data_IF_813144208264
#
_entry.id   IF_813144208264
#
_cell.length_a   1.000
_cell.length_b   1.000
_cell.length_c   1.000
_cell.angle_alpha   90.00
_cell.angle_beta   90.00
_cell.angle_gamma   90.00
#
_symmetry.space_group_name_H-M   'P 1'
#
loop_
_entity.id
_entity.type
_entity.pdbx_description
1 polymer ?
#
# COMPACT_ATOMS: atom_id res chain seq x y z
N UNK A 1 3.40 44.58 8.19
CA UNK A 1 2.20 44.00 8.31
C UNK A 1 1.36 44.19 7.68
N UNK A 2 1.00 43.04 6.84
CA UNK A 2 -0.02 42.86 6.04
C UNK A 2 -1.53 42.73 6.48
N UNK A 3 -2.14 43.45 6.13
CA UNK A 3 -4.04 43.34 6.52
C UNK A 3 -4.19 41.86 6.54
N UNK A 4 -4.75 41.43 7.37
CA UNK A 4 -5.41 40.14 7.13
C UNK A 4 -6.50 40.12 6.62
N UNK A 5 -6.84 39.35 5.33
CA UNK A 5 -7.64 39.43 4.21
C UNK A 5 -9.00 39.43 4.84
N UNK A 6 -9.94 40.34 4.59
CA UNK A 6 -11.57 40.30 5.05
C UNK A 6 -12.18 39.20 3.88
N UNK A 7 -13.21 38.83 4.82
CA UNK A 7 -14.33 37.53 3.67
C UNK A 7 -14.69 38.26 2.56
N UNK A 8 -14.69 39.14 2.08
CA UNK A 8 -15.31 39.90 1.15
C UNK A 8 -13.67 40.27 0.36
N UNK A 9 -12.10 40.43 0.39
CA UNK A 9 -10.99 39.79 -0.36
C UNK A 9 -11.12 38.40 -0.95
N UNK A 10 -11.78 37.25 0.15
CA UNK A 10 -11.66 35.87 -0.11
C UNK A 10 -12.64 35.50 -0.83
N UNK A 11 -14.04 36.10 -1.01
CA UNK A 11 -14.99 35.65 -2.10
C UNK A 11 -14.38 36.53 -3.35
N UNK A 12 -13.94 37.83 -3.28
CA UNK A 12 -13.11 38.15 -4.40
C UNK A 12 -12.18 37.39 -5.28
N UNK A 13 -11.09 36.75 -4.52
CA UNK A 13 -10.28 35.87 -5.09
C UNK A 13 -10.84 34.38 -5.41
N UNK A 14 -11.85 33.93 -4.71
CA UNK A 14 -12.91 32.70 -4.97
C UNK A 14 -13.44 32.85 -6.48
N UNK A 15 -13.76 34.18 -6.84
CA UNK A 15 -14.71 34.36 -8.21
C UNK A 15 -13.76 34.23 -9.26
N UNK A 16 -12.30 35.06 -8.65
CA UNK A 16 -11.42 35.05 -10.26
C UNK A 16 -10.73 33.82 -10.35
N UNK A 17 -10.06 32.73 -9.31
CA UNK A 17 -9.92 31.32 -9.37
C UNK A 17 -10.88 30.49 -10.08
N UNK A 18 -12.37 30.78 -9.83
CA UNK A 18 -13.25 30.13 -10.88
C UNK A 18 -13.41 30.53 -12.06
N UNK A 19 -13.29 31.57 -12.49
CA UNK A 19 -13.19 32.21 -13.74
C UNK A 19 -11.93 32.07 -14.49
N UNK A 20 -10.71 31.63 -13.91
CA UNK A 20 -9.28 31.09 -14.10
C UNK A 20 -10.13 29.39 -14.71
N UNK A 21 -10.08 28.75 -13.88
CA UNK A 21 -10.06 27.18 -14.04
C UNK A 21 -11.68 26.98 -15.29
N UNK A 22 -12.52 27.78 -15.39
CA UNK A 22 -13.78 28.14 -15.93
C UNK A 22 -12.96 27.91 -17.81
N UNK A 23 -11.87 28.75 -17.88
CA UNK A 23 -11.33 29.15 -19.31
C UNK A 23 -10.16 27.96 -19.69
N UNK A 24 -9.45 27.14 -18.69
CA UNK A 24 -8.67 26.52 -18.70
C UNK A 24 -8.56 25.50 -20.39
N UNK A 25 -9.72 24.68 -20.65
CA UNK A 25 -9.87 24.32 -21.88
C UNK A 25 -9.19 25.13 -23.45
N UNK A 26 -9.30 26.53 -23.31
CA UNK A 26 -9.72 27.77 -24.39
C UNK A 26 -7.97 28.02 -24.59
N UNK A 27 -7.21 27.52 -23.93
CA UNK A 27 -5.93 27.88 -23.77
C UNK A 27 -5.06 27.26 -23.52
N UNK A 28 -5.51 25.52 -23.72
CA UNK A 28 -4.66 24.36 -23.55
C UNK A 28 -4.14 24.22 -24.82
N UNK A 29 -4.05 24.44 -25.57
CA UNK A 29 -3.48 24.03 -27.18
C UNK A 29 -1.97 25.04 -27.03
N UNK A 30 -1.81 26.03 -26.33
CA UNK A 30 -0.64 26.74 -25.99
C UNK A 30 0.10 26.25 -25.33
N UNK A 31 0.05 24.94 -24.44
CA UNK A 31 0.89 24.55 -23.35
C UNK A 31 1.62 23.44 -23.89
N UNK A 32 3.11 23.41 -24.08
CA UNK A 32 3.74 22.41 -24.30
C UNK A 32 3.96 21.23 -23.78
N UNK A 33 3.91 19.80 -23.75
CA UNK A 33 3.57 18.78 -23.83
C UNK A 33 4.31 18.10 -21.87
N UNK A 34 5.35 19.35 -21.89
CA UNK A 34 6.33 19.17 -20.56
C UNK A 34 5.22 20.22 -19.64
N UNK A 35 4.28 21.11 -19.95
CA UNK A 35 3.83 22.11 -19.24
C UNK A 35 2.42 21.68 -18.42
N UNK A 36 2.13 20.58 -18.89
CA UNK A 36 0.69 19.97 -18.54
C UNK A 36 0.92 19.17 -17.74
N UNK A 37 2.11 18.88 -17.33
CA UNK A 37 2.21 17.62 -15.75
C UNK A 37 1.94 19.01 -14.67
N UNK A 38 2.75 19.78 -14.50
CA UNK A 38 3.21 21.11 -13.87
C UNK A 38 1.21 21.75 -13.62
N UNK A 39 0.66 22.19 -14.80
CA UNK A 39 -0.33 22.75 -14.45
C UNK A 39 -1.52 21.75 -14.27
N UNK A 40 -1.61 20.36 -14.29
CA UNK A 40 -2.32 19.27 -14.10
C UNK A 40 -2.06 19.40 -12.07
N UNK A 41 -1.01 19.85 -11.61
CA UNK A 41 -0.36 19.36 -10.45
C UNK A 41 -1.14 21.10 -9.59
N UNK A 42 -0.93 21.76 -10.35
CA UNK A 42 -1.44 23.22 -9.98
C UNK A 42 -3.04 23.13 -9.83
N UNK A 43 -3.87 22.85 -10.56
CA UNK A 43 -5.27 22.04 -10.42
C UNK A 43 -5.18 21.16 -9.30
N UNK A 44 -4.33 20.47 -8.92
CA UNK A 44 -5.05 19.40 -8.14
C UNK A 44 -4.63 20.05 -6.64
N UNK A 45 -3.46 20.51 -6.39
CA UNK A 45 -3.59 21.80 -5.19
C UNK A 45 -4.32 22.53 -4.98
N UNK A 46 -4.61 23.14 -5.83
CA UNK A 46 -6.21 24.58 -5.92
C UNK A 46 -7.55 23.34 -5.15
N UNK A 47 -7.63 22.08 -5.90
CA UNK A 47 -8.80 21.42 -5.45
C UNK A 47 -8.52 20.76 -4.02
N UNK A 48 -7.32 20.37 -3.37
CA UNK A 48 -7.21 20.36 -2.58
C UNK A 48 -7.61 21.43 -0.94
N UNK A 49 -7.35 23.32 -1.63
CA UNK A 49 -7.11 23.81 -0.71
C UNK A 49 -8.56 24.09 -1.00
N UNK A 50 -9.37 24.14 -2.15
CA UNK A 50 -11.29 23.86 -1.92
C UNK A 50 -11.92 22.74 -0.93
N UNK A 51 -11.09 21.95 -0.71
CA UNK A 51 -11.62 20.74 0.13
C UNK A 51 -11.11 21.08 1.45
N UNK A 52 -9.78 21.72 2.18
CA UNK A 52 -9.80 22.40 3.13
C UNK A 52 -10.51 23.58 3.60
N UNK A 53 -10.97 24.76 2.42
CA UNK A 53 -12.27 25.43 2.95
C UNK A 53 -13.49 24.79 3.06
N UNK A 54 -13.86 23.97 2.50
CA UNK A 54 -14.72 23.34 2.91
C UNK A 54 -15.05 22.40 4.49
N UNK A 55 -14.14 22.09 4.85
CA UNK A 55 -13.97 21.47 6.28
C UNK A 55 -13.79 22.57 7.05
N UNK A 56 -13.49 23.65 6.87
CA UNK A 56 -13.69 25.40 7.13
C UNK A 56 -14.98 25.76 8.04
N UNK A 57 -15.30 25.86 6.55
CA UNK A 57 -16.41 25.98 6.55
C UNK A 57 -17.96 25.47 7.38
N UNK A 58 -17.69 23.91 7.28
CA UNK A 58 -18.42 23.19 7.76
C UNK A 58 -18.20 22.91 9.45
N UNK A 59 -17.06 23.17 9.85
CA UNK A 59 -16.81 23.65 10.91
C UNK A 59 -16.87 24.68 11.89
N UNK A 60 -17.30 25.68 11.03
CA UNK A 60 -17.46 27.36 11.96
C UNK A 60 -18.80 26.63 11.72
N UNK A 61 -19.70 26.29 10.69
CA UNK A 61 -21.22 26.62 10.69
C UNK A 61 -21.30 25.28 11.80
N UNK A 62 -21.12 24.33 12.24
CA UNK A 62 -21.47 23.64 13.10
C UNK A 62 -21.07 24.05 15.02
N UNK A 63 -19.86 24.88 14.86
CA UNK A 63 -19.77 25.54 15.61
C UNK A 63 -20.61 26.67 16.30
N UNK A 64 -20.97 27.38 15.10
CA UNK A 64 -21.81 28.54 15.13
C UNK A 64 -23.48 27.60 15.99
N UNK A 65 -23.50 26.22 15.51
CA UNK A 65 -25.45 25.91 15.78
C UNK A 65 -25.95 26.18 14.14
N UNK A 66 -25.63 26.68 13.18
CA UNK A 66 -26.47 26.44 12.24
C UNK A 66 -27.02 25.22 11.40
N UNK A 67 -26.12 24.06 11.40
CA UNK A 67 -26.44 22.70 11.34
C UNK A 67 -27.79 21.99 12.09
N UNK A 68 -28.63 22.96 12.82
CA UNK A 68 -29.46 22.30 13.61
C UNK A 68 -30.55 22.47 12.78
N UNK A 69 -31.56 21.09 12.82
CA UNK A 69 -32.48 21.01 11.50
C UNK A 69 -33.40 21.72 12.74
N UNK A 70 -34.59 22.52 11.97
CA UNK A 70 -35.65 23.67 12.47
C UNK A 70 -36.53 22.12 12.71
N UNK A 71 -36.66 21.11 13.12
CA UNK A 71 -37.40 19.76 13.01
C UNK A 71 -38.44 20.04 14.25
N UNK A 72 -37.83 20.73 15.32
CA UNK A 72 -39.04 20.83 16.39
C UNK A 72 -39.28 22.39 16.87
N UNK A 73 -40.35 22.93 15.32
CA UNK A 73 -41.22 23.42 16.00
C UNK A 73 -42.44 23.19 15.62
N UNK A 74 -43.54 21.87 16.18
CA UNK A 74 -44.97 21.78 16.44
C UNK A 74 -45.30 21.10 17.70
N UNK A 75 -45.81 22.15 18.33
CA UNK A 75 -46.90 21.80 19.50
C UNK A 75 -46.28 20.96 20.58
N UNK A 76 -46.00 21.35 21.32
CA UNK A 76 -46.86 21.57 23.00
C UNK A 76 -46.53 22.57 23.62
N UNK A 77 -47.61 23.40 24.18
CA UNK A 77 -47.97 24.66 25.45
C UNK A 77 -47.47 24.13 26.29
N UNK A 78 -46.71 24.78 27.00
CA UNK A 78 -46.57 24.29 28.53
C UNK A 78 -47.63 24.42 29.34
N UNK A 79 -48.17 23.35 29.84
CA UNK A 79 -48.80 22.68 31.19
C UNK A 79 -48.43 23.75 32.32
N UNK A 80 -48.39 24.51 33.06
CA UNK A 80 -47.96 25.31 34.22
C UNK A 80 -48.27 24.63 35.70
N UNK A 81 -47.45 24.07 36.04
CA UNK A 81 -47.81 23.36 37.28
C UNK A 81 -46.32 21.90 37.54
N UNK A 82 -45.34 22.10 37.74
CA UNK A 82 -44.62 21.50 38.64
C UNK A 82 -43.05 21.71 39.36
N UNK A 83 -42.72 21.86 40.16
CA UNK A 83 -41.62 22.01 40.96
C UNK A 83 -40.17 21.75 40.27
N UNK A 84 -39.66 22.96 40.32
CA UNK A 84 -37.72 23.20 39.91
C UNK A 84 -37.37 22.14 40.78
N UNK A 85 -36.74 20.70 40.60
CA UNK A 85 -36.41 20.02 41.00
C UNK A 85 -34.32 20.03 40.81
N UNK A 86 -33.86 20.70 41.04
CA UNK A 86 -32.12 20.95 40.92
C UNK A 86 -31.31 19.94 40.74
N UNK A 87 -30.72 19.22 39.58
CA UNK A 87 -29.70 18.37 39.98
C UNK A 87 -28.94 18.19 38.56
N UNK A 88 -27.87 18.91 38.92
CA UNK A 88 -26.69 18.96 37.56
C UNK A 88 -25.95 17.46 37.25
N UNK A 89 -26.16 17.06 36.64
CA UNK A 89 -25.31 16.00 35.92
C UNK A 89 -25.64 15.95 34.28
N UNK A 90 -25.07 16.57 33.60
CA UNK A 90 -24.80 16.67 32.09
C UNK A 90 -24.19 15.47 31.79
N UNK A 91 -24.78 14.18 31.31
CA UNK A 91 -24.04 13.38 30.98
C UNK A 91 -24.33 13.35 29.93
N UNK A 92 -23.57 13.38 28.83
CA UNK A 92 -24.08 13.35 27.20
C UNK A 92 -24.84 12.22 26.42
N UNK A 93 -26.35 12.43 26.20
CA UNK A 93 -27.02 11.18 25.52
C UNK A 93 -26.74 11.18 24.63
N UNK A 94 -26.39 10.02 24.57
CA UNK A 94 -25.66 9.24 22.65
C UNK A 94 -26.79 9.98 22.05
N UNK A 95 -28.34 9.85 22.24
CA UNK A 95 -29.10 10.32 21.03
C UNK A 95 -28.66 11.47 20.21
N UNK A 96 -28.66 12.18 21.40
CA UNK A 96 -28.24 14.16 20.96
C UNK A 96 -27.07 13.82 19.65
N UNK A 97 -25.87 13.19 19.97
CA UNK A 97 -24.53 12.78 18.77
C UNK A 97 -25.30 12.22 17.69
N UNK A 98 -26.23 11.56 17.53
CA UNK A 98 -27.04 10.76 16.19
C UNK A 98 -27.74 11.75 15.34
N UNK A 99 -28.45 12.60 16.13
CA UNK A 99 -29.54 13.44 15.42
C UNK A 99 -28.71 14.84 15.27
N UNK A 100 -27.55 15.23 15.35
CA UNK A 100 -26.74 15.99 15.33
C UNK A 100 -26.19 15.60 13.98
N UNK A 101 -25.58 14.29 13.94
CA UNK A 101 -24.99 14.24 12.36
C UNK A 101 -25.77 13.86 11.06
N UNK A 102 -27.30 13.55 11.10
CA UNK A 102 -27.85 13.90 10.29
C UNK A 102 -28.45 15.10 9.98
N UNK A 103 -29.03 15.70 10.64
CA UNK A 103 -28.95 17.35 10.20
C UNK A 103 -28.03 18.01 9.25
N UNK A 104 -26.76 17.86 9.86
CA UNK A 104 -25.60 18.47 9.48
C UNK A 104 -25.14 17.75 7.88
N UNK A 105 -25.32 16.28 8.01
CA UNK A 105 -25.76 15.79 6.13
C UNK A 105 -26.29 16.45 5.22
N UNK A 106 -27.49 17.02 5.92
CA UNK A 106 -28.89 17.80 5.28
C UNK A 106 -28.36 19.22 4.84
N UNK A 107 -27.81 20.19 5.51
CA UNK A 107 -27.37 20.89 5.35
C UNK A 107 -25.79 21.40 4.59
N UNK A 108 -24.64 20.13 4.76
CA UNK A 108 -24.24 20.17 3.23
C UNK A 108 -24.39 20.02 2.33
N UNK A 109 -25.67 18.72 2.78
CA UNK A 109 -26.16 18.56 0.76
C UNK A 109 -26.59 19.87 0.36
N UNK A 110 -27.52 20.72 1.08
CA UNK A 110 -28.22 22.08 0.18
C UNK A 110 -27.12 23.23 -0.66
N UNK A 111 -26.19 23.07 1.15
CA UNK A 111 -25.27 24.36 0.33
C UNK A 111 -23.40 23.56 -0.65
N UNK A 112 -23.96 22.34 -0.54
CA UNK A 112 -22.69 21.77 -1.48
C UNK A 112 -23.17 20.61 -2.21
N UNK A 113 -24.36 20.81 -3.70
CA UNK A 113 -25.11 19.68 -3.75
C UNK A 113 -24.03 18.44 -4.59
N UNK A 114 -22.60 19.00 -4.91
CA UNK A 114 -22.04 17.89 -5.82
C UNK A 114 -21.27 16.95 -4.67
N UNK A 115 -21.66 17.57 -3.53
CA UNK A 115 -21.39 16.09 -2.44
C UNK A 115 -22.66 15.26 -1.95
N UNK A 116 -22.57 14.22 -3.02
CA UNK A 116 -23.33 13.13 -3.18
C UNK A 116 -23.92 13.01 -1.44
N UNK A 117 -24.90 12.34 -0.86
CA UNK A 117 -25.18 12.15 0.62
C UNK A 117 -23.94 11.52 1.36
N UNK A 118 -22.89 10.38 0.62
CA UNK A 118 -22.05 9.91 1.08
C UNK A 118 -20.82 10.72 1.20
N UNK A 119 -20.11 11.42 0.39
CA UNK A 119 -19.59 12.37 0.44
C UNK A 119 -19.51 13.89 1.64
N UNK A 120 -21.50 13.88 1.78
CA UNK A 120 -21.87 14.64 2.56
C UNK A 120 -21.58 14.32 4.47
N UNK A 121 -21.77 12.97 4.35
CA UNK A 121 -21.59 12.53 5.46
C UNK A 121 -20.31 11.92 5.76
N UNK A 122 -19.39 12.00 4.95
CA UNK A 122 -17.90 11.75 5.28
C UNK A 122 -17.35 12.93 5.51
N UNK A 123 -17.38 14.17 5.06
CA UNK A 123 -17.22 15.58 5.42
C UNK A 123 -17.61 16.02 6.39
N UNK A 124 -18.77 15.50 7.20
CA UNK A 124 -19.48 15.97 8.38
C UNK A 124 -18.40 15.14 9.15
N UNK A 125 -18.44 13.93 9.02
CA UNK A 125 -17.73 13.04 10.25
C UNK A 125 -16.35 13.25 10.60
N UNK A 126 -15.73 13.74 9.25
CA UNK A 126 -14.36 14.29 9.65
C UNK A 126 -14.06 15.96 10.50
N UNK A 127 -15.33 16.60 9.94
CA UNK A 127 -14.94 17.87 10.92
C UNK A 127 -15.45 17.79 12.03
N UNK A 128 -16.33 16.67 12.64
CA UNK A 128 -16.33 16.46 13.76
C UNK A 128 -14.91 15.89 14.66
N UNK A 129 -14.26 15.04 13.93
CA UNK A 129 -12.85 14.35 14.77
C UNK A 129 -11.72 15.46 14.67
N UNK A 130 -11.62 16.17 13.34
CA UNK A 130 -11.09 17.68 13.56
C UNK A 130 -11.41 18.81 14.76
N UNK A 131 -12.31 18.22 15.54
CA UNK A 131 -12.43 19.45 16.70
C UNK A 131 -11.67 19.25 17.38
N UNK A 132 -11.38 17.74 17.83
CA UNK A 132 -10.84 17.08 18.81
C UNK A 132 -9.54 17.67 19.01
N UNK A 133 -8.97 18.31 20.17
CA UNK A 133 -7.23 18.48 20.21
C UNK A 133 -6.38 17.41 20.01
N UNK A 134 -6.91 16.20 20.25
CA UNK A 134 -5.97 14.50 19.90
C UNK A 134 -5.75 14.63 18.38
N UNK A 135 -6.48 15.36 17.43
CA UNK A 135 -6.46 15.31 16.34
C UNK A 135 -5.52 16.32 15.30
N UNK A 136 -4.83 17.46 16.23
CA UNK A 136 -4.55 18.49 15.36
C UNK A 136 -3.44 18.55 14.22
N UNK A 137 -2.70 17.53 14.45
CA UNK A 137 -1.49 17.20 13.26
C UNK A 137 -2.51 16.89 12.04
N UNK A 138 -3.34 15.90 12.18
CA UNK A 138 -4.35 16.31 10.94
C UNK A 138 -5.17 17.41 10.49
N UNK A 139 -5.53 17.90 11.40
CA UNK A 139 -6.19 19.03 11.13
C UNK A 139 -5.23 20.03 10.49
N UNK A 140 -4.03 20.29 11.21
CA UNK A 140 -3.63 21.12 10.16
C UNK A 140 -2.89 20.23 8.56
N UNK A 141 -2.13 19.25 8.60
CA UNK A 141 -1.96 18.38 7.06
C UNK A 141 -3.18 18.85 6.44
N UNK A 142 -4.36 18.37 6.88
CA UNK A 142 -6.17 19.15 5.98
C UNK A 142 -6.00 20.50 5.65
N UNK A 143 -5.89 21.33 6.14
CA UNK A 143 -6.28 23.26 6.70
C UNK A 143 -5.35 23.39 5.45
N UNK A 144 -3.78 23.11 5.80
CA UNK A 144 -2.72 22.95 4.83
C UNK A 144 -2.77 22.86 3.17
N UNK A 145 -3.91 21.37 3.26
CA UNK A 145 -3.75 21.21 1.68
C UNK A 145 -2.59 19.95 1.46
N UNK A 146 -1.98 19.94 2.80
CA UNK A 146 -0.78 18.19 2.64
C UNK A 146 -1.67 17.53 2.32
N UNK A 147 -2.52 16.74 2.98
CA UNK A 147 -3.97 15.72 2.79
C UNK A 147 -4.99 15.85 2.66
N UNK A 148 -5.66 15.54 1.72
CA UNK A 148 -7.42 16.22 0.73
C UNK A 148 -8.08 14.97 1.81
N UNK A 149 -9.55 15.52 1.62
CA UNK A 149 -10.32 15.21 2.47
C UNK A 149 -10.52 13.47 2.43
N UNK A 150 -10.49 12.93 1.57
CA UNK A 150 -10.41 11.45 1.34
C UNK A 150 -9.54 10.93 1.83
N UNK A 151 -8.25 11.25 1.79
CA UNK A 151 -7.27 10.54 2.76
C UNK A 151 -6.79 10.71 3.65
N UNK A 152 -7.40 11.72 4.38
CA UNK A 152 -7.89 12.28 6.13
C UNK A 152 -9.02 11.00 6.30
N UNK A 153 -9.82 11.28 5.75
CA UNK A 153 -11.32 10.29 6.25
C UNK A 153 -10.92 8.63 5.96
N UNK A 154 -9.42 8.30 5.50
CA UNK A 154 -9.07 7.22 5.16
C UNK A 154 -8.01 6.75 6.80
N UNK A 155 -7.12 7.58 7.15
CA UNK A 155 -6.35 8.02 7.94
C UNK A 155 -7.18 7.85 9.55
N UNK A 156 -8.26 8.70 9.63
CA UNK A 156 -9.18 8.67 11.29
C UNK A 156 -9.88 7.14 10.93
N UNK A 157 -10.14 6.05 9.79
CA UNK A 157 -10.71 5.38 9.62
C UNK A 157 -9.58 4.32 10.33
N UNK A 158 -8.28 4.31 10.08
CA UNK A 158 -7.69 3.00 9.97
C UNK A 158 -6.87 3.01 11.67
N UNK A 159 -6.96 5.05 12.30
CA UNK A 159 -6.51 5.06 13.16
C UNK A 159 -7.59 4.54 14.23
N UNK A 160 -9.08 4.92 14.10
CA UNK A 160 -10.16 4.26 14.72
C UNK A 160 -10.25 2.19 15.01
N UNK A 161 -9.50 2.05 14.11
CA UNK A 161 -8.96 -0.01 14.01
C UNK A 161 -7.58 0.23 15.09
N UNK A 162 -6.69 1.13 14.95
CA UNK A 162 -5.33 0.45 15.03
C UNK A 162 -5.47 1.16 16.63
N UNK A 163 -5.78 2.24 16.97
CA UNK A 163 -5.73 3.01 18.17
C UNK A 163 -5.96 1.94 19.45
N UNK A 164 -7.04 1.11 19.78
CA UNK A 164 -7.39 0.20 20.68
C UNK A 164 -6.16 -1.01 20.62
N UNK A 165 -5.43 -1.27 19.83
CA UNK A 165 -4.57 -2.32 19.23
C UNK A 165 -2.76 -1.93 19.61
N UNK A 166 -2.76 -0.56 19.27
CA UNK A 166 -1.21 0.16 19.92
C UNK A 166 -1.03 0.06 21.27
N UNK A 167 0.33 0.15 21.18
CA UNK A 167 1.12 0.03 22.46
C UNK A 167 0.55 2.25 22.69
N UNK A 168 0.11 2.22 23.73
CA UNK A 168 -0.02 4.14 24.00
C UNK A 168 0.73 4.78 23.84
N UNK A 169 1.92 4.36 23.49
CA UNK A 169 3.36 5.47 23.45
C UNK A 169 3.25 5.59 22.05
N UNK A 170 3.20 4.98 21.17
CA UNK A 170 3.14 4.41 19.70
C UNK A 170 2.08 5.22 19.08
N UNK A 171 0.67 5.57 19.46
CA UNK A 171 -0.49 6.28 18.70
C UNK A 171 0.47 7.87 18.00
N UNK A 172 1.18 8.78 18.37
CA UNK A 172 1.52 9.52 18.20
C UNK A 172 2.52 9.29 16.78
N UNK A 173 3.75 8.16 16.76
CA UNK A 173 4.24 8.00 16.04
C UNK A 173 3.33 7.41 14.77
N UNK A 174 2.57 6.55 14.91
CA UNK A 174 1.32 5.24 14.07
C UNK A 174 0.45 7.05 13.03
N UNK A 175 -0.09 8.13 13.91
CA UNK A 175 -0.45 8.91 12.89
C UNK A 175 0.57 9.73 12.41
N UNK A 176 1.67 10.08 12.72
CA UNK A 176 2.49 10.51 11.88
C UNK A 176 3.28 9.93 10.79
N UNK A 177 3.36 8.69 10.67
CA UNK A 177 3.57 8.07 9.21
C UNK A 177 1.99 7.59 8.74
N UNK A 178 0.90 7.60 8.64
CA UNK A 178 -0.24 7.88 8.44
C UNK A 178 -0.42 9.30 7.48
N UNK A 179 -0.18 9.98 8.32
CA UNK A 179 -0.51 11.43 7.05
C UNK A 179 0.68 10.80 6.38
N UNK A 180 2.06 11.14 6.81
CA UNK A 180 3.14 11.03 5.71
C UNK A 180 2.47 10.22 4.30
N UNK A 181 2.20 8.95 4.97
CA UNK A 181 1.53 8.39 3.65
C UNK A 181 0.36 8.88 3.04
N UNK A 182 -0.19 9.77 3.45
CA UNK A 182 -1.38 10.25 2.81
C UNK A 182 -1.43 11.60 1.96
N UNK A 183 0.07 12.30 2.48
CA UNK A 183 0.30 13.32 1.55
C UNK A 183 0.61 12.88 -0.11
N UNK A 184 1.67 11.13 0.09
CA UNK A 184 1.93 11.19 -0.61
C UNK A 184 1.79 9.64 -1.58
N UNK A 185 0.82 8.99 -1.25
CA UNK A 185 0.00 8.13 -1.52
C UNK A 185 -1.34 7.94 -1.53
N UNK A 186 -2.27 6.84 -2.17
CA UNK A 186 -3.35 6.93 -1.82
C UNK A 186 -4.07 5.96 -1.01
N UNK A 187 -5.54 6.17 -1.09
CA UNK A 187 -6.12 5.47 0.06
C UNK A 187 -6.10 3.88 0.46
N UNK A 188 -5.24 2.94 -0.82
CA UNK A 188 -4.87 2.02 -1.00
C UNK A 188 -3.93 1.27 -0.13
N UNK A 189 -2.47 2.64 -0.37
CA UNK A 189 -1.42 2.09 0.37
C UNK A 189 -1.44 2.69 1.67
N UNK A 190 -2.34 3.48 2.31
CA UNK A 190 -2.63 4.12 3.55
C UNK A 190 -3.76 2.53 4.19
N UNK A 191 -4.13 1.79 3.79
CA UNK A 191 -4.62 0.34 4.13
C UNK A 191 -3.49 -0.61 4.17
N UNK A 192 -2.99 -0.87 3.32
CA UNK A 192 -2.10 -1.68 2.72
C UNK A 192 -0.92 -1.79 4.32
N UNK A 193 -0.69 -0.47 4.76
CA UNK A 193 0.93 -0.66 6.00
C UNK A 193 0.18 -0.98 7.44
N UNK A 194 -1.01 -1.22 7.09
CA UNK A 194 -1.54 -1.73 9.23
C UNK A 194 -1.52 -2.84 9.52
N UNK A 195 -0.47 -3.80 8.37
CA UNK A 195 -0.35 -5.55 9.15
C UNK A 195 1.22 -4.52 9.55
N UNK A 196 1.69 -3.99 9.11
CA UNK A 196 3.18 -3.51 9.35
C UNK A 196 3.20 -2.99 11.03
N UNK A 197 2.38 -1.65 10.85
CA UNK A 197 1.90 -1.17 12.32
C UNK A 197 1.34 -1.83 13.23
N UNK A 198 0.81 -3.02 12.98
CA UNK A 198 0.53 -3.71 13.97
C UNK A 198 1.65 -4.51 14.83
N UNK A 199 2.40 -4.75 13.54
CA UNK A 199 3.96 -5.90 13.66
C UNK A 199 4.87 -4.99 14.28
N UNK A 200 5.15 -3.74 14.22
CA UNK A 200 5.98 -2.65 15.07
C UNK A 200 5.20 -2.01 16.33
N UNK A 201 4.06 -1.67 15.88
CA UNK A 201 3.62 -0.50 17.14
C UNK A 201 2.35 -1.04 18.17
N UNK A 202 1.78 -2.46 17.39
CA UNK A 202 0.77 -3.47 18.25
C UNK A 202 0.95 -3.58 19.23
N UNK A 203 0.23 -3.60 20.57
CA UNK A 203 0.17 -4.55 21.29
C UNK A 203 0.55 -5.90 21.28
N UNK A 204 1.11 -6.76 22.17
CA UNK A 204 1.44 -8.08 22.12
C UNK A 204 0.06 -9.15 21.77
N UNK A 205 0.02 -9.71 20.37
CA UNK A 205 -0.73 -10.63 19.94
C UNK A 205 -2.07 -10.26 19.21
N UNK A 206 -2.08 -8.93 19.23
CA UNK A 206 -2.70 -7.95 17.84
C UNK A 206 -2.50 -8.52 16.46
N UNK A 207 -1.64 -8.66 16.00
CA UNK A 207 -0.74 -8.92 14.62
C UNK A 207 -1.72 -10.08 14.38
N UNK A 208 -1.64 -11.43 15.39
CA UNK A 208 -1.94 -12.77 15.31
C UNK A 208 -3.60 -12.22 14.98
N UNK A 209 -4.58 -11.85 16.04
CA UNK A 209 -5.64 -11.39 16.06
C UNK A 209 -6.62 -11.27 14.58
N UNK A 210 -5.43 -10.04 14.19
CA UNK A 210 -5.71 -9.74 12.87
C UNK A 210 -5.98 -10.61 11.87
N UNK A 211 -4.80 -11.32 11.60
CA UNK A 211 -4.56 -12.65 10.72
C UNK A 211 -5.48 -13.76 11.07
N UNK A 212 -5.83 -14.28 12.13
CA UNK A 212 -6.50 -15.11 12.85
C UNK A 212 -8.42 -14.91 12.23
N UNK A 213 -8.52 -13.52 12.46
CA UNK A 213 -9.93 -13.25 11.93
C UNK A 213 -10.06 -12.97 10.60
N UNK A 214 -9.09 -12.32 9.77
CA UNK A 214 -8.64 -12.96 8.48
C UNK A 214 -8.82 -14.39 7.80
N UNK A 215 -8.45 -14.57 8.31
CA UNK A 215 -8.15 -16.46 8.19
C UNK A 215 -10.18 -17.18 8.52
N UNK A 216 -10.71 -16.51 8.99
CA UNK A 216 -12.22 -17.10 9.27
C UNK A 216 -12.89 -16.39 8.14
N UNK A 217 -12.29 -15.49 7.47
CA UNK A 217 -13.44 -14.77 6.21
C UNK A 217 -12.72 -15.28 4.81
N UNK A 218 -11.42 -16.34 4.99
CA UNK A 218 -11.39 -17.10 4.06
C UNK A 218 -12.69 -17.79 3.32
N UNK A 219 -12.87 -17.61 1.82
CA UNK A 219 -14.03 -17.97 1.43
C UNK A 219 -13.61 -18.31 -0.23
N UNK A 220 -13.99 -19.08 -1.00
CA UNK A 220 -14.30 -18.93 -2.47
C UNK A 220 -16.14 -19.31 -2.67
N UNK A 221 -16.00 -17.97 -3.17
CA UNK A 221 -17.75 -18.22 -4.23
C UNK A 221 -18.07 -19.21 -4.84
N UNK A 222 -19.07 -20.04 -5.22
CA UNK A 222 -19.47 -20.32 -6.35
C UNK A 222 -19.55 -19.50 -7.59
N UNK A 223 -19.46 -20.35 -8.75
CA UNK A 223 -19.37 -19.56 -9.83
C UNK A 223 -20.23 -18.80 -9.91
N UNK A 224 -20.24 -17.71 -10.61
CA UNK A 224 -21.22 -16.72 -11.27
C UNK A 224 -21.19 -16.26 -13.03
N UNK A 225 -22.35 -16.60 -13.19
CA UNK A 225 -22.19 -16.80 -14.86
C UNK A 225 -22.24 -15.78 -14.85
N UNK A 226 -21.37 -15.09 -15.83
CA UNK A 226 -21.65 -13.76 -16.66
C UNK A 226 -22.62 -13.67 -18.28
N UNK A 227 -23.10 -14.92 -18.77
CA UNK A 227 -23.63 -14.83 -19.82
C UNK A 227 -22.94 -14.71 -21.32
N UNK A 228 -21.89 -14.64 -20.99
CA UNK A 228 -21.27 -14.60 -22.06
C UNK A 228 -19.78 -15.69 -22.33
N UNK A 229 -20.12 -16.82 -21.94
CA UNK A 229 -19.47 -17.77 -21.79
C UNK A 229 -18.18 -17.82 -20.72
N UNK A 230 -18.29 -16.82 -19.54
CA UNK A 230 -17.33 -16.65 -18.14
C UNK A 230 -17.85 -16.54 -17.27
N UNK A 231 -16.98 -17.28 -16.34
CA UNK A 231 -17.63 -17.77 -14.78
C UNK A 231 -16.73 -16.76 -13.83
N UNK A 232 -17.10 -16.35 -13.11
CA UNK A 232 -16.37 -15.42 -11.81
C UNK A 232 -16.17 -16.31 -10.60
N UNK A 233 -15.17 -16.13 -9.54
CA UNK A 233 -15.24 -16.79 -8.69
C UNK A 233 -14.37 -15.53 -8.18
N UNK A 234 -15.23 -15.48 -6.58
CA UNK A 234 -14.32 -14.55 -5.67
C UNK A 234 -14.12 -15.21 -4.29
N UNK A 235 -12.28 -15.22 -4.70
CA UNK A 235 -11.94 -15.79 -3.85
C UNK A 235 -10.90 -15.23 -2.75
N UNK A 236 -11.56 -15.09 -1.66
CA UNK A 236 -10.65 -14.37 -0.32
C UNK A 236 -9.81 -15.38 0.29
N UNK A 237 -8.33 -14.60 1.10
CA UNK A 237 -7.79 -15.65 1.23
C UNK A 237 -7.13 -14.77 2.80
N UNK A 238 -6.68 -15.30 3.70
CA UNK A 238 -5.92 -14.48 4.20
C UNK A 238 -4.34 -14.51 3.55
N UNK A 239 -3.56 -13.57 4.65
CA UNK A 239 -2.03 -13.53 4.32
C UNK A 239 -1.40 -14.89 4.25
N UNK A 240 -1.62 -15.91 5.00
CA UNK A 240 -0.97 -17.19 4.75
C UNK A 240 -1.43 -18.43 3.11
N UNK A 241 -2.79 -18.55 3.23
CA UNK A 241 -3.21 -18.71 1.89
C UNK A 241 -3.39 -17.75 0.27
N UNK A 242 -2.71 -16.43 0.72
CA UNK A 242 -2.92 -15.81 -0.72
C UNK A 242 -0.95 -15.59 -0.73
N UNK A 243 -0.07 -16.40 0.65
CA UNK A 243 1.43 -16.10 0.18
C UNK A 243 1.62 -17.60 -0.65
N UNK A 244 1.20 -18.86 0.08
CA UNK A 244 0.63 -20.08 -0.85
C UNK A 244 0.51 -20.44 -2.13
N UNK A 245 -0.73 -19.56 -2.56
CA UNK A 245 -1.62 -19.14 -3.91
C UNK A 245 -0.48 -18.71 -4.67
N UNK A 246 0.31 -17.17 -4.36
CA UNK A 246 1.05 -16.44 -5.16
C UNK A 246 2.39 -17.54 -5.61
N UNK A 247 2.85 -18.06 -4.50
CA UNK A 247 4.09 -18.80 -4.39
C UNK A 247 4.04 -20.40 -6.04
N UNK A 248 2.78 -20.44 -5.90
CA UNK A 248 2.44 -21.88 -6.25
C UNK A 248 2.50 -20.98 -7.71
N UNK A 249 1.56 -19.91 -7.87
CA UNK A 249 0.94 -19.14 -9.45
C UNK A 249 2.13 -18.32 -10.18
N UNK A 250 3.13 -17.79 -9.31
CA UNK A 250 4.52 -17.16 -9.60
C UNK A 250 5.08 -17.50 -11.21
N UNK A 251 5.70 -19.00 -10.67
CA UNK A 251 6.74 -19.79 -11.90
C UNK A 251 5.51 -20.19 -13.03
N UNK A 252 4.38 -20.41 -12.97
CA UNK A 252 3.27 -21.12 -14.03
C UNK A 252 2.91 -19.96 -14.58
N UNK A 253 3.20 -18.85 -14.39
CA UNK A 253 2.36 -17.37 -14.60
C UNK A 253 3.27 -16.39 -15.41
N UNK A 254 4.62 -16.63 -15.41
CA UNK A 254 6.03 -16.40 -15.86
C UNK A 254 5.39 -15.98 -17.30
N UNK A 255 5.98 -14.90 -18.02
CA UNK A 255 5.85 -14.68 -19.75
C UNK A 255 6.76 -15.75 -20.18
N UNK A 256 6.14 -16.50 -20.94
CA UNK A 256 6.85 -17.63 -21.90
C UNK A 256 7.15 -17.09 -23.01
N UNK A 257 8.02 -16.08 -23.66
CA UNK A 257 8.55 -15.79 -24.65
C UNK A 257 8.71 -17.26 -25.79
N UNK A 258 8.49 -16.44 -27.30
CA UNK A 258 8.56 -18.09 -28.28
C UNK A 258 9.45 -17.69 -29.29
N UNK A 259 10.26 -18.05 -29.92
CA UNK A 259 11.29 -17.53 -30.70
C UNK A 259 11.49 -16.41 -30.91
N UNK A 260 12.04 -15.56 -30.03
CA UNK A 260 12.00 -13.92 -29.72
C UNK A 260 11.01 -12.98 -29.49
N UNK A 261 9.67 -13.45 -29.77
CA UNK A 261 8.32 -12.82 -29.70
C UNK A 261 8.03 -12.98 -28.39
N UNK A 262 7.90 -11.84 -27.70
CA UNK A 262 7.75 -11.72 -26.46
C UNK A 262 5.99 -11.97 -26.09
N UNK A 263 5.79 -12.55 -24.90
CA UNK A 263 4.26 -13.15 -24.90
C UNK A 263 3.45 -12.04 -24.43
N UNK A 264 2.59 -11.97 -25.66
CA UNK A 264 1.51 -11.07 -25.57
C UNK A 264 0.57 -11.18 -25.17
N UNK A 265 0.06 -11.99 -24.45
CA UNK A 265 -0.48 -12.33 -23.31
C UNK A 265 -0.81 -11.56 -21.88
N UNK A 266 -1.86 -11.21 -21.75
CA UNK A 266 -1.81 -9.97 -20.26
C UNK A 266 -1.83 -11.36 -19.46
N UNK A 267 -0.91 -10.19 -17.77
CA UNK A 267 -1.26 -10.79 -16.77
C UNK A 267 -1.90 -11.30 -16.16
N UNK A 268 -2.84 -10.64 -16.29
CA UNK A 268 -4.31 -11.21 -15.69
C UNK A 268 -4.73 -12.94 -16.42
N UNK A 269 -4.70 -12.78 -17.71
CA UNK A 269 -4.68 -14.20 -18.70
C UNK A 269 -3.84 -15.25 -18.48
N UNK A 270 -2.29 -15.00 -18.36
CA UNK A 270 -1.35 -15.48 -17.67
C UNK A 270 -1.28 -16.28 -16.35
N UNK A 271 -2.12 -15.51 -15.11
CA UNK A 271 -3.01 -16.43 -14.11
C UNK A 271 -3.23 -16.63 -14.01
N UNK A 272 -4.75 -16.76 -14.83
CA UNK A 272 -5.83 -17.70 -15.15
C UNK A 272 -5.27 -19.01 -15.58
N UNK A 273 -4.60 -18.98 -16.72
CA UNK A 273 -3.74 -19.97 -17.10
C UNK A 273 -3.80 -20.94 -16.12
N UNK A 274 -2.44 -20.08 -15.60
CA UNK A 274 -2.25 -20.90 -14.28
C UNK A 274 -2.55 -21.48 -13.19
N UNK A 275 -3.65 -20.74 -13.07
CA UNK A 275 -4.62 -21.59 -11.89
C UNK A 275 -5.16 -22.53 -12.63
N UNK A 276 -5.39 -23.02 -13.72
CA UNK A 276 -6.52 -23.68 -14.31
C UNK A 276 -4.99 -24.65 -14.36
N UNK A 277 -3.41 -24.41 -14.82
CA UNK A 277 -2.30 -25.81 -15.06
C UNK A 277 -2.33 -26.45 -13.61
N UNK A 278 -2.38 -25.39 -12.49
CA UNK A 278 -1.91 -25.87 -11.22
C UNK A 278 -3.01 -27.01 -11.10
N UNK A 279 -4.57 -26.58 -10.93
CA UNK A 279 -5.37 -27.59 -11.05
C UNK A 279 -5.71 -28.79 -11.43
N UNK A 280 -4.86 -28.83 -12.68
CA UNK A 280 -5.03 -30.01 -13.71
C UNK A 280 -4.00 -30.54 -12.93
N UNK A 281 -2.54 -30.70 -13.00
CA UNK A 281 -1.31 -31.24 -12.27
C UNK A 281 -1.94 -31.69 -10.50
N UNK A 282 -2.72 -31.07 -9.88
CA UNK A 282 -3.28 -31.65 -8.69
C UNK A 282 -4.22 -32.49 -8.55
N UNK A 283 -5.13 -32.80 -9.94
CA UNK A 283 -6.30 -33.74 -10.49
C UNK A 283 -5.48 -35.74 -11.14
N UNK A 284 -4.47 -34.96 -11.78
CA UNK A 284 -3.56 -35.91 -12.17
C UNK A 284 -2.47 -36.59 -11.36
N UNK A 285 -2.30 -36.89 -10.24
CA UNK A 285 -1.55 -36.91 -9.74
C UNK A 285 -2.53 -38.70 -9.03
N UNK A 286 -2.09 -39.75 -9.59
CA UNK A 286 -2.74 -40.51 -8.94
C UNK A 286 -1.58 -41.25 -7.94
N UNK A 287 -2.66 -41.31 -6.72
CA UNK A 287 -2.25 -41.83 -5.36
C UNK A 287 -0.83 -41.37 -4.78
N UNK A 288 -1.37 -40.13 -3.98
CA UNK A 288 -0.02 -39.42 -3.53
C UNK A 288 0.04 -37.96 -3.67
N UNK A 289 0.43 -37.32 -2.68
CA UNK A 289 0.37 -35.62 -2.73
C UNK A 289 1.08 -35.45 -3.93
N UNK A 290 0.78 -34.32 -4.70
CA UNK A 290 1.34 -34.10 -5.78
C UNK A 290 2.63 -33.81 -5.34
N UNK A 291 3.80 -34.07 -6.20
CA UNK A 291 5.12 -33.93 -5.88
C UNK A 291 5.10 -32.24 -6.85
N UNK A 292 4.89 -31.44 -6.88
CA UNK A 292 5.07 -30.48 -7.03
C UNK A 292 6.04 -29.75 -6.16
N UNK A 293 7.21 -29.30 -6.55
CA UNK A 293 7.95 -28.62 -6.10
C UNK A 293 7.50 -27.70 -5.57
N UNK A 294 8.10 -27.70 -3.69
CA UNK A 294 7.36 -27.42 -2.57
C UNK A 294 6.98 -25.47 -2.92
N UNK A 295 6.22 -24.88 -2.98
CA UNK A 295 6.33 -23.83 -3.10
C UNK A 295 7.57 -23.26 -2.43
N UNK A 296 8.59 -22.25 -2.66
CA UNK A 296 9.65 -22.02 -1.62
C UNK A 296 8.93 -20.26 -1.70
N UNK A 297 8.71 -20.48 -0.08
CA UNK A 297 8.31 -19.11 0.42
C UNK A 297 9.66 -18.59 0.97
N UNK A 298 10.15 -17.59 1.07
CA UNK A 298 11.87 -16.44 1.61
C UNK A 298 10.53 -15.72 2.94
N UNK A 299 11.29 -15.83 3.97
CA UNK A 299 10.65 -15.39 5.14
C UNK A 299 12.20 -14.74 5.56
N UNK A 300 12.41 -13.48 6.20
CA UNK A 300 13.60 -12.89 6.95
C UNK A 300 12.58 -12.77 8.03
N UNK A 301 13.10 -13.62 9.18
CA UNK A 301 12.93 -13.76 10.66
C UNK A 301 14.27 -13.68 11.17
N UNK A 302 14.23 -12.90 12.49
CA UNK A 302 15.10 -13.51 13.51
C UNK A 302 15.28 -14.70 14.25
N UNK A 303 16.25 -15.66 14.17
CA UNK A 303 15.86 -16.99 14.84
C UNK A 303 15.40 -17.08 16.28
N UNK A 304 16.10 -16.22 16.75
CA UNK A 304 15.74 -16.11 18.59
C UNK A 304 14.49 -15.66 19.05
N UNK A 305 13.64 -14.51 17.98
CA UNK A 305 12.35 -14.01 17.54
C UNK A 305 11.51 -15.32 17.03
N UNK A 306 11.93 -16.31 16.15
CA UNK A 306 11.39 -17.28 15.71
C UNK A 306 10.72 -18.53 16.70
N UNK A 307 12.11 -18.62 17.33
CA UNK A 307 12.39 -19.55 18.70
C UNK A 307 10.97 -19.22 20.02
N UNK A 308 11.15 -17.74 20.06
CA UNK A 308 10.50 -17.48 21.22
C UNK A 308 9.23 -16.88 20.55
N UNK A 309 8.69 -17.02 19.83
CA UNK A 309 7.49 -15.90 19.24
C UNK A 309 7.15 -14.86 19.24
N UNK A 310 7.56 -13.84 19.43
CA UNK A 310 8.03 -12.60 19.93
C UNK A 310 7.79 -11.86 18.33
N UNK A 311 8.05 -11.89 17.33
CA UNK A 311 8.55 -10.94 16.10
C UNK A 311 7.47 -11.62 14.94
N UNK A 312 6.99 -11.02 14.28
CA UNK A 312 6.62 -10.97 12.68
C UNK A 312 7.77 -11.25 12.07
N UNK A 313 7.60 -11.84 10.91
CA UNK A 313 8.38 -11.77 9.89
C UNK A 313 8.10 -11.31 8.86
N UNK A 314 8.83 -10.97 7.46
CA UNK A 314 8.12 -10.64 6.17
C UNK A 314 8.70 -11.19 5.21
N UNK A 315 8.23 -11.51 4.35
CA UNK A 315 8.14 -12.59 3.23
C UNK A 315 9.16 -11.67 2.12
N UNK A 316 9.87 -12.19 1.66
CA UNK A 316 11.19 -11.62 0.46
C UNK A 316 10.58 -12.54 -0.58
N UNK A 317 10.90 -11.38 -2.09
CA UNK A 317 10.72 -11.96 -3.33
C UNK A 317 9.76 -12.59 -3.84
N UNK A 318 9.03 -11.61 -4.73
CA UNK A 318 7.85 -12.34 -5.56
C UNK A 318 6.79 -11.31 -5.39
N UNK A 319 5.47 -11.59 -5.70
CA UNK A 319 4.38 -10.49 -6.06
C UNK A 319 3.93 -10.41 -4.34
N UNK A 320 4.43 -11.03 -3.46
CA UNK A 320 4.44 -10.60 -1.93
C UNK A 320 5.30 -10.70 -1.10
N UNK A 321 6.06 -9.45 -1.90
CA UNK A 321 7.52 -9.22 -1.11
C UNK A 321 7.12 -8.27 -0.51
N UNK A 322 7.66 -8.02 1.26
CA UNK A 322 7.17 -7.30 1.85
C UNK A 322 6.06 -7.82 2.90
N UNK A 323 4.99 -8.18 2.90
CA UNK A 323 4.05 -9.15 3.34
C UNK A 323 4.21 -9.51 5.02
N UNK A 324 3.76 -8.98 5.91
CA UNK A 324 4.11 -9.17 7.64
C UNK A 324 3.42 -10.52 7.89
N UNK A 325 3.80 -11.38 8.37
CA UNK A 325 3.66 -12.37 9.30
C UNK A 325 3.48 -12.92 10.58
N UNK A 326 2.70 -13.35 11.02
CA UNK A 326 2.31 -13.40 12.60
C UNK A 326 3.37 -14.43 13.09
N UNK A 327 4.33 -14.56 14.44
CA UNK A 327 5.12 -15.46 14.74
C UNK A 327 4.44 -16.94 14.66
N UNK A 328 3.55 -17.28 15.21
CA UNK A 328 2.66 -18.79 15.02
C UNK A 328 2.14 -18.97 13.53
N UNK A 329 2.06 -17.86 12.76
CA UNK A 329 1.91 -18.46 11.12
C UNK A 329 3.14 -18.75 10.73
N UNK A 330 4.48 -17.99 10.49
CA UNK A 330 5.94 -18.45 10.10
C UNK A 330 6.32 -19.58 10.51
N UNK A 331 5.73 -20.24 11.91
CA UNK A 331 6.10 -21.77 12.67
C UNK A 331 5.43 -22.68 12.31
N UNK A 332 4.48 -22.44 12.09
CA UNK A 332 3.24 -23.68 11.07
C UNK A 332 3.77 -23.53 9.71
N UNK A 333 4.29 -22.68 8.73
CA UNK A 333 4.88 -22.63 7.55
C UNK A 333 6.03 -23.59 8.06
N UNK A 334 7.37 -23.34 8.86
CA UNK A 334 8.36 -23.45 8.83
C UNK A 334 7.89 -25.35 9.29
N UNK A 335 7.27 -26.04 10.08
CA UNK A 335 6.99 -27.04 10.30
C UNK A 335 6.85 -27.93 8.92
N UNK A 336 6.72 -27.57 8.32
CA UNK A 336 6.37 -28.41 6.60
C UNK A 336 7.35 -27.62 5.57
N UNK A 337 8.13 -26.88 5.98
CA UNK A 337 9.13 -26.28 5.17
C UNK A 337 10.70 -26.45 5.38
N UNK A 338 11.37 -26.42 4.13
CA UNK A 338 12.73 -26.89 4.43
C UNK A 338 13.27 -25.32 5.04
N UNK A 339 13.80 -25.26 6.53
CA UNK A 339 14.88 -24.21 6.66
C UNK A 339 15.89 -23.82 5.81
N UNK A 340 16.19 -22.88 5.34
CA UNK A 340 17.64 -22.23 5.26
C UNK A 340 17.47 -21.36 6.23
N UNK A 341 19.00 -21.71 7.43
CA UNK A 341 19.14 -20.76 7.96
C UNK A 341 20.10 -19.96 7.25
N UNK A 342 19.65 -18.20 7.45
CA UNK A 342 20.81 -17.49 6.36
C UNK A 342 21.49 -16.51 7.47
N UNK A 343 22.62 -17.09 8.08
CA UNK A 343 23.21 -15.86 9.04
C UNK A 343 23.61 -14.26 8.51
N UNK A 344 23.28 -13.39 8.72
CA UNK A 344 23.11 -12.05 8.24
C UNK A 344 24.88 -11.62 8.84
N UNK A 345 24.80 -11.89 9.96
CA UNK A 345 26.35 -11.01 10.72
C UNK A 345 27.18 -12.81 11.37
N UNK A 346 28.25 -12.65 10.69
CA UNK A 346 29.21 -13.80 11.00
C UNK A 346 29.69 -14.49 10.28
N UNK A 347 31.00 -14.93 10.62
CA UNK A 347 31.42 -16.12 9.27
C UNK A 347 31.07 -17.11 9.19
N UNK A 348 29.94 -17.23 8.06
CA UNK A 348 29.24 -18.22 7.52
C UNK A 348 29.68 -18.52 6.21
N UNK A 349 28.76 -19.20 5.66
CA UNK A 349 28.99 -20.25 4.59
C UNK A 349 30.00 -19.66 3.29
N UNK A 350 31.17 -20.30 2.56
CA UNK A 350 31.76 -19.76 1.85
C UNK A 350 31.15 -18.86 0.76
N UNK A 351 30.79 -17.92 0.50
CA UNK A 351 29.80 -17.17 -0.75
C UNK A 351 31.03 -17.15 -1.97
N UNK A 352 32.03 -17.12 -1.75
CA UNK A 352 33.02 -16.84 -3.18
C UNK A 352 33.88 -17.63 -3.70
N UNK A 353 33.65 -18.15 -5.06
CA UNK A 353 33.87 -19.25 -5.59
C UNK A 353 35.01 -19.22 -6.56
N UNK A 354 35.48 -18.06 -6.95
CA UNK A 354 35.98 -17.11 -7.66
C UNK A 354 36.16 -17.57 -8.93
N UNK A 355 36.93 -18.33 -9.89
CA UNK A 355 37.10 -18.12 -11.48
C UNK A 355 36.69 -19.67 -11.57
N UNK A 356 36.71 -20.70 -10.50
CA UNK A 356 37.07 -22.10 -11.30
C UNK A 356 35.56 -22.39 -11.30
N UNK A 357 34.20 -21.86 -10.99
CA UNK A 357 32.89 -22.38 -11.32
C UNK A 357 32.27 -20.90 -11.44
N UNK A 358 31.82 -21.81 -13.18
CA UNK A 358 31.03 -20.52 -13.82
C UNK A 358 29.25 -20.09 -13.49
N UNK A 359 29.05 -21.20 -12.81
CA UNK A 359 27.64 -20.85 -12.06
C UNK A 359 27.30 -20.41 -11.04
N UNK A 360 26.67 -19.85 -10.31
CA UNK A 360 26.21 -19.49 -8.73
C UNK A 360 25.31 -20.44 -8.39
N UNK A 361 26.06 -20.93 -7.32
CA UNK A 361 25.26 -21.78 -6.40
C UNK A 361 23.89 -21.45 -5.93
N UNK A 362 23.01 -22.55 -5.65
CA UNK A 362 21.50 -22.47 -4.92
C UNK A 362 22.11 -21.22 -3.39
N UNK A 363 22.89 -21.99 -3.21
CA UNK A 363 23.50 -20.56 -1.57
C UNK A 363 23.73 -18.76 -1.97
N UNK A 364 24.40 -18.96 -3.13
CA UNK A 364 25.04 -17.62 -3.31
C UNK A 364 23.61 -16.69 -4.45
N UNK A 365 22.91 -17.50 -5.01
CA UNK A 365 21.50 -16.89 -5.79
C UNK A 365 20.71 -16.52 -4.86
N UNK A 366 20.56 -17.16 -3.56
CA UNK A 366 19.42 -17.15 -2.10
C UNK A 366 20.09 -15.85 -1.78
N UNK A 367 21.41 -15.64 -1.17
CA UNK A 367 21.89 -14.44 -0.44
C UNK A 367 21.95 -13.20 -1.98
N UNK A 368 22.22 -13.37 -3.12
CA UNK A 368 21.56 -12.36 -3.79
C UNK A 368 20.12 -11.94 -3.86
N UNK A 369 19.27 -12.92 -3.85
CA UNK A 369 18.06 -12.66 -3.32
C UNK A 369 17.70 -11.37 -2.36
N UNK A 370 18.26 -12.46 -1.33
CA UNK A 370 18.55 -11.22 0.07
C UNK A 370 18.64 -9.81 -0.15
N UNK A 371 20.18 -9.80 -0.38
CA UNK A 371 20.29 -8.67 -1.23
C UNK A 371 19.27 -7.62 -2.17
N UNK A 372 19.41 -8.02 -3.37
CA UNK A 372 18.40 -7.73 -4.32
C UNK A 372 17.27 -7.25 -4.19
N UNK A 373 16.15 -8.13 -3.79
CA UNK A 373 15.17 -8.07 -3.60
C UNK A 373 14.41 -8.16 -4.88
N UNK A 374 14.89 -8.40 -6.07
CA UNK A 374 13.72 -7.83 -7.52
C UNK A 374 15.49 -7.86 -8.71
N UNK A 375 14.96 -7.72 -10.06
CA UNK A 375 15.33 -7.58 -10.49
C UNK A 375 16.55 -6.53 -10.86
N UNK A 376 17.66 -5.54 -10.83
CA UNK A 376 18.25 -4.80 -10.50
C UNK A 376 18.50 -3.44 -11.65
N UNK A 377 17.78 -3.76 -13.04
CA UNK A 377 17.51 -2.60 -13.98
C UNK A 377 16.59 -2.01 -13.07
N UNK A 378 16.95 -0.28 -12.87
CA UNK A 378 15.92 0.65 -12.74
C UNK A 378 14.40 0.56 -13.12
N UNK A 379 13.30 0.89 -12.18
CA UNK A 379 11.87 0.53 -13.53
C UNK A 379 11.67 -1.01 -13.26
N UNK A 380 12.52 -1.90 -13.23
CA UNK A 380 11.74 -3.05 -13.37
C UNK A 380 11.23 -3.93 -12.07
N UNK A 381 10.13 -4.23 -11.57
CA UNK A 381 9.89 -4.73 -10.75
C UNK A 381 9.72 -6.06 -10.59
N UNK A 382 10.40 -6.94 -11.42
CA UNK A 382 10.51 -8.18 -11.22
C UNK A 382 11.13 -9.10 -9.92
N UNK A 383 10.23 -10.10 -9.40
CA UNK A 383 10.63 -10.25 -8.14
C UNK A 383 11.65 -11.27 -8.26
N UNK A 384 12.25 -11.29 -7.25
CA UNK A 384 13.55 -12.51 -7.10
C UNK A 384 13.85 -13.79 -7.70
N UNK A 385 12.48 -14.57 -7.11
CA UNK A 385 12.99 -15.78 -7.52
C UNK A 385 12.79 -15.75 -9.32
N UNK A 386 11.92 -15.08 -10.26
CA UNK A 386 12.18 -14.59 -11.26
C UNK A 386 13.13 -14.24 -12.05
N UNK A 387 14.70 -13.74 -11.22
CA UNK A 387 15.35 -13.56 -12.01
C UNK A 387 16.89 -14.26 -11.85
N UNK A 388 17.57 -14.47 -12.79
CA UNK A 388 18.86 -15.43 -12.83
C UNK A 388 20.05 -14.07 -12.52
N UNK A 389 20.67 -15.22 -11.69
CA UNK A 389 22.47 -14.64 -11.06
C UNK A 389 22.73 -14.41 -12.61
N UNK A 390 23.45 -12.84 -12.32
CA UNK A 390 23.81 -12.40 -13.72
C UNK A 390 25.71 -12.08 -12.84
N UNK A 391 26.81 -12.30 -13.76
CA UNK A 391 28.09 -11.76 -13.66
C UNK A 391 28.40 -10.05 -13.59
N UNK A 392 28.30 -9.12 -12.81
CA UNK A 392 28.72 -7.75 -13.14
C UNK A 392 29.79 -7.29 -14.78
N UNK A 393 31.26 -7.76 -14.30
CA UNK A 393 31.88 -8.37 -15.06
C UNK A 393 31.87 -10.17 -14.85
N UNK A 394 31.61 -10.44 -16.78
CA UNK A 394 31.36 -11.47 -17.40
C UNK A 394 32.34 -12.07 -16.76
N UNK A 395 31.67 -13.49 -16.74
CA UNK A 395 32.95 -14.57 -16.40
C UNK A 395 33.63 -14.95 -17.47
N UNK A 396 33.23 -15.15 -18.90
CA UNK A 396 33.87 -15.23 -19.79
C UNK A 396 35.31 -14.04 -20.18
N UNK A 397 35.11 -13.09 -19.40
CA UNK A 397 35.85 -12.00 -19.30
C UNK A 397 36.68 -12.08 -17.91
N UNK A 398 37.17 -13.10 -17.05
CA UNK A 398 37.68 -13.15 -16.13
C UNK A 398 36.92 -12.74 -15.12
N UNK A 399 35.55 -12.40 -15.09
CA UNK A 399 34.63 -12.05 -13.80
C UNK A 399 34.47 -13.32 -12.63
N UNK A 400 34.58 -13.33 -11.94
CA UNK A 400 34.52 -14.37 -10.41
C UNK A 400 33.03 -14.33 -9.98
N UNK A 401 32.75 -15.65 -9.69
CA UNK A 401 31.65 -16.20 -9.36
C UNK A 401 31.46 -15.84 -7.67
N UNK A 402 31.36 -14.62 -7.45
CA UNK A 402 31.70 -14.16 -6.04
C UNK A 402 30.27 -12.87 -5.48
N UNK A 403 29.88 -12.67 -4.75
CA UNK A 403 28.78 -12.23 -4.25
C UNK A 403 28.80 -10.59 -4.87
N UNK A 404 29.72 -10.20 -4.49
CA UNK A 404 30.31 -8.59 -5.27
C UNK A 404 30.14 -8.25 -6.49
N UNK A 405 30.19 -9.70 -7.27
CA UNK A 405 29.99 -9.67 -8.74
C UNK A 405 28.82 -9.90 -9.59
N UNK A 406 27.75 -10.73 -8.32
CA UNK A 406 26.86 -11.19 -8.71
C UNK A 406 25.68 -10.51 -8.50
N UNK A 407 24.68 -10.21 -9.47
CA UNK A 407 23.56 -9.45 -9.15
C UNK A 407 22.09 -9.90 -9.71
N UNK A 408 20.99 -9.74 -9.68
CA UNK A 408 19.51 -10.65 -10.30
C UNK A 408 19.45 -9.33 -11.45
N UNK A 409 19.20 -10.35 -12.33
CA UNK A 409 18.21 -10.13 -13.44
C UNK A 409 17.28 -10.64 -13.99
N UNK A 410 15.91 -10.20 -14.29
CA UNK A 410 14.99 -10.87 -14.63
C UNK A 410 15.24 -11.94 -16.08
N UNK A 411 14.94 -12.42 -17.45
CA UNK A 411 15.30 -13.31 -18.17
C UNK A 411 15.07 -12.16 -19.79
N UNK A 412 14.09 -11.21 -19.25
CA UNK A 412 14.21 -10.47 -20.67
C UNK A 412 15.41 -9.45 -20.38
N UNK A 413 15.65 -8.67 -18.90
CA UNK A 413 17.02 -7.59 -18.80
C UNK A 413 18.36 -8.29 -18.97
N UNK A 414 18.29 -9.39 -18.66
CA UNK A 414 19.62 -10.40 -18.79
C UNK A 414 20.39 -10.55 -20.33
N UNK A 415 19.64 -10.94 -21.16
CA UNK A 415 19.15 -10.58 -22.42
C UNK A 415 19.97 -9.15 -22.49
N UNK A 416 18.70 -8.41 -22.72
CA UNK A 416 19.08 -7.27 -23.02
C UNK A 416 20.63 -6.14 -22.28
N UNK A 417 20.98 -6.56 -21.24
CA UNK A 417 21.99 -6.46 -20.64
C UNK A 417 23.39 -6.81 -21.80
N UNK A 418 23.02 -8.42 -22.16
CA UNK A 418 23.96 -8.80 -23.16
C UNK A 418 24.08 -8.56 -24.19
N UNK A 419 22.97 -7.83 -25.08
CA UNK A 419 22.95 -7.58 -26.02
C UNK A 419 22.84 -6.28 -26.64
N UNK A 420 23.14 -5.57 -25.29
CA UNK A 420 23.67 -4.18 -25.59
C UNK A 420 24.56 -3.55 -24.58
N UNK A 421 25.36 -4.67 -24.28
CA UNK A 421 26.68 -4.44 -23.38
C UNK A 421 26.44 -3.56 -22.55
N UNK A 422 26.01 -3.51 -21.69
CA UNK A 422 25.76 -2.71 -20.74
C UNK A 422 26.68 -2.61 -19.20
N UNK A 423 27.04 -1.92 -18.56
CA UNK A 423 27.98 -1.88 -17.41
C UNK A 423 27.18 -1.86 -16.39
N UNK A 424 27.16 -2.78 -15.42
CA UNK A 424 26.63 -2.48 -13.84
C UNK A 424 27.82 -2.13 -12.74
N UNK A 425 27.66 -2.10 -11.76
CA UNK A 425 28.50 -1.98 -10.66
C UNK A 425 27.93 -2.41 -9.36
N UNK A 426 28.46 -2.59 -8.02
CA UNK A 426 27.82 -2.88 -7.04
C UNK A 426 28.65 -1.64 -6.05
N UNK A 427 27.55 -1.04 -5.51
CA UNK A 427 28.35 0.43 -5.02
C UNK A 427 28.89 -0.50 -3.54
N UNK A 428 29.43 0.54 -2.62
CA UNK A 428 29.84 0.64 -1.11
C UNK A 428 28.86 -0.02 0.20
N UNK A 429 27.77 0.54 -0.55
CA UNK A 429 26.27 -0.26 0.38
C UNK A 429 25.50 -0.99 0.15
N UNK A 430 25.88 -1.62 -0.71
CA UNK A 430 25.14 -3.04 -1.44
C UNK A 430 24.40 -2.70 -2.65
N UNK A 431 24.13 -1.97 -3.00
CA UNK A 431 23.16 -1.11 -3.90
C UNK A 431 24.27 -1.05 -5.40
N UNK A 432 23.23 -1.82 -6.55
CA UNK A 432 23.96 -2.04 -8.19
C UNK A 432 23.14 -0.95 -8.72
N UNK A 433 24.43 -0.45 -9.46
CA UNK A 433 24.40 0.85 -10.53
C UNK A 433 23.98 0.49 -11.88
N UNK A 434 23.20 0.95 -12.85
CA UNK A 434 23.87 0.72 -13.81
C UNK A 434 23.86 1.39 -14.91
N UNK A 435 25.04 1.45 -15.51
CA UNK A 435 25.33 2.89 -16.81
C UNK A 435 24.30 2.01 -18.37
N UNK A 436 23.35 2.88 -18.57
CA UNK A 436 22.64 2.31 -19.56
C UNK A 436 23.09 2.75 -20.90
N UNK A 437 23.75 3.22 -21.05
CA UNK A 437 24.67 3.48 -22.20
C UNK A 437 24.82 2.72 -23.25
N UNK A 438 24.88 2.17 -24.48
CA UNK A 438 25.02 0.97 -24.99
C UNK A 438 26.43 1.22 -24.99
N UNK A 439 26.99 -0.16 -25.36
CA UNK A 439 28.78 -0.27 -25.05
C UNK A 439 29.04 -0.13 -24.00
N UNK A 440 28.82 0.20 -22.85
CA UNK A 440 29.31 0.99 -21.80
C UNK A 440 30.45 -0.10 -21.30
N UNK A 441 30.03 -1.49 -21.46
CA UNK A 441 30.51 -2.19 -20.82
C UNK A 441 32.05 -2.57 -21.74
N UNK A 442 31.97 -2.27 -22.67
CA UNK A 442 33.82 -2.00 -23.53
C UNK A 442 34.62 -1.09 -23.08
N UNK A 443 33.72 0.21 -23.20
CA UNK A 443 34.29 1.77 -22.50
C UNK A 443 35.33 1.29 -21.10
N UNK A 444 34.93 0.69 -20.48
CA UNK A 444 35.27 0.63 -19.10
C UNK A 444 36.54 -0.54 -19.19
N UNK A 445 36.59 -1.48 -19.70
CA UNK A 445 37.99 -2.18 -20.28
C UNK A 445 38.90 -1.51 -20.67
N UNK A 446 38.82 -0.51 -20.95
CA UNK A 446 40.09 0.16 -21.40
C UNK A 446 40.67 1.10 -20.73
#
# INVERSE_FOLDING_TARGET
MEATPDLTSRREAMAAARSALAGVESVLWQATGSELGPLLREIDDLGRLVEAARVAVVGEAMSRGEMRSDLVTTSSSPDPGSPAGSDQSAAEDPTRAVAGGVAGVGWVREWAPSLRAGGAGQLVRLVERLRSHDHAQLREAVMSGTVGVGNATVCVREMDRLEPRLQPEAVSSVWSALLDLAAAFGPREIRAVRPRLLAEYGAEGELQADQDLAARRAALSQPHDQGDGTFDYVLRLDVEGKTVLEAALGPLAAPRPADGIPDLRGSDRRRADALVELTRRAVSCPEGTPQLAKAQLFLTVDIDDLRNEVKAGTTIGGADAGTVLAPRTIRRIACDAGLLPTVMAGPGQVLDLGTTTRCFTSAQTKALWLRDHACTIPGCGMPAQWCEAHHLVHWGDGGRTDLDNGVLLCGYHHRWVHDRRLMGHLTRDGRVVWDLTPGSYDTRRR
#
